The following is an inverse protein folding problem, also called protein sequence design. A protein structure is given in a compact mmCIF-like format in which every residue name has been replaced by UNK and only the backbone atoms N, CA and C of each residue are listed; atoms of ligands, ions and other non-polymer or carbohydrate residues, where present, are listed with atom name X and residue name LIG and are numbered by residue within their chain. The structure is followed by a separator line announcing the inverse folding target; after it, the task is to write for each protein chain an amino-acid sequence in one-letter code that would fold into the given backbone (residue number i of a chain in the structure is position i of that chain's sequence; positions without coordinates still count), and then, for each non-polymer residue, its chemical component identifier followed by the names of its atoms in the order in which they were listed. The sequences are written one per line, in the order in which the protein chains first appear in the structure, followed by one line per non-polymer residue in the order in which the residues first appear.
data_IF_866763426494
#
_entry.id   IF_866763426494
#
_cell.length_a   1.000
_cell.length_b   1.000
_cell.length_c   1.000
_cell.angle_alpha   90.00
_cell.angle_beta   90.00
_cell.angle_gamma   90.00
#
_symmetry.space_group_name_H-M   'P 1'
#
loop_
_entity.id
_entity.type
_entity.pdbx_description
1 polymer ?
#
# COMPACT_ATOMS: atom_id res chain seq x y z
N UNK A 1 -24.38 5.69 -19.08
CA UNK A 1 -24.47 4.73 -17.81
C UNK A 1 -25.87 5.60 -16.89
N UNK A 2 -26.77 5.14 -16.82
CA UNK A 2 -27.97 5.71 -15.92
C UNK A 2 -27.44 5.38 -14.21
N UNK A 3 -26.41 6.25 -13.52
CA UNK A 3 -26.45 6.41 -12.20
C UNK A 3 -27.89 7.07 -11.39
N UNK A 4 -28.09 6.25 -10.46
CA UNK A 4 -29.51 7.20 -9.59
C UNK A 4 -29.09 8.11 -9.09
N UNK A 5 -29.67 8.95 -8.77
CA UNK A 5 -28.90 10.27 -7.53
C UNK A 5 -28.23 9.74 -6.90
N UNK A 6 -28.28 8.55 -5.92
CA UNK A 6 -27.74 8.13 -4.73
C UNK A 6 -26.33 7.73 -4.97
N UNK A 7 -26.33 7.27 -6.36
CA UNK A 7 -24.88 6.55 -7.01
C UNK A 7 -24.19 7.78 -7.60
N UNK A 8 -24.75 8.65 -8.15
CA UNK A 8 -23.78 9.92 -8.42
C UNK A 8 -23.47 10.40 -7.75
N UNK A 9 -24.12 10.78 -6.15
CA UNK A 9 -23.48 11.43 -4.71
C UNK A 9 -21.83 10.38 -4.28
N UNK A 10 -22.06 8.86 -4.66
CA UNK A 10 -20.83 8.11 -4.21
C UNK A 10 -19.82 8.42 -5.16
N UNK A 11 -20.17 8.67 -6.15
CA UNK A 11 -19.05 8.71 -7.54
C UNK A 11 -18.87 10.10 -7.42
N UNK A 12 -19.04 10.97 -7.36
CA UNK A 12 -18.59 12.30 -7.44
C UNK A 12 -17.92 12.39 -5.75
N UNK A 13 -18.51 11.91 -4.74
CA UNK A 13 -17.07 12.10 -3.59
C UNK A 13 -16.34 11.23 -3.81
N UNK A 14 -16.73 10.38 -4.33
CA UNK A 14 -15.03 9.48 -4.61
C UNK A 14 -14.22 10.07 -5.43
N UNK A 15 -15.04 11.14 -6.64
CA UNK A 15 -14.38 11.27 -7.80
C UNK A 15 -13.31 12.36 -6.60
N UNK A 16 -13.96 13.38 -5.52
CA UNK A 16 -13.12 14.69 -5.23
C UNK A 16 -12.41 13.57 -4.18
N UNK A 17 -12.42 12.53 -3.47
CA UNK A 17 -10.94 12.33 -2.54
C UNK A 17 -9.71 11.89 -3.26
N UNK A 18 -10.33 10.78 -4.57
CA UNK A 18 -9.12 9.74 -4.80
C UNK A 18 -8.93 10.41 -6.57
N UNK A 19 -9.81 11.36 -7.27
CA UNK A 19 -9.64 11.84 -8.75
C UNK A 19 -10.49 10.88 -9.62
N UNK A 20 -11.00 11.53 -10.34
CA UNK A 20 -11.80 10.61 -12.04
C UNK A 20 -11.55 9.98 -12.55
N UNK A 21 -12.09 8.84 -12.35
CA UNK A 21 -11.61 7.64 -13.23
C UNK A 21 -10.62 6.37 -12.58
N UNK A 22 -10.63 6.99 -11.01
CA UNK A 22 -9.02 6.39 -10.06
C UNK A 22 -9.67 5.08 -10.12
N UNK A 23 -8.57 4.40 -9.72
CA UNK A 23 -8.82 2.91 -8.98
C UNK A 23 -8.66 2.80 -7.37
N UNK A 24 -9.76 2.22 -7.00
CA UNK A 24 -9.95 2.61 -5.31
C UNK A 24 -9.73 1.60 -5.17
N UNK A 25 -9.64 1.23 -3.77
CA UNK A 25 -9.14 -0.18 -2.73
C UNK A 25 -11.05 -0.41 -2.06
N UNK A 26 -10.89 -1.49 -1.75
CA UNK A 26 -12.46 -1.90 -0.87
C UNK A 26 -12.33 -1.13 0.53
N UNK A 27 -11.49 -0.11 1.18
CA UNK A 27 -11.58 0.48 2.51
C UNK A 27 -12.23 1.59 2.13
N UNK A 28 -11.32 2.06 0.43
CA UNK A 28 -11.19 3.29 -0.35
C UNK A 28 -12.79 3.52 -0.33
N UNK A 29 -13.18 2.72 -0.63
CA UNK A 29 -15.06 2.19 -1.07
C UNK A 29 -15.48 2.52 0.17
N UNK A 30 -15.23 1.84 1.01
CA UNK A 30 -15.87 2.01 2.43
C UNK A 30 -15.68 3.54 2.89
N UNK A 31 -14.81 4.40 2.88
CA UNK A 31 -14.54 5.71 3.53
C UNK A 31 -15.40 6.77 2.47
N UNK A 32 -15.34 6.15 1.39
CA UNK A 32 -16.04 7.17 0.28
C UNK A 32 -17.44 7.15 0.53
N UNK A 33 -18.65 5.95 0.36
CA UNK A 33 -19.46 5.65 1.50
C UNK A 33 -19.71 6.60 2.59
N UNK A 34 -19.10 6.40 3.32
CA UNK A 34 -19.30 6.68 4.72
C UNK A 34 -19.18 8.77 4.84
N UNK A 35 -18.67 9.13 3.73
CA UNK A 35 -18.41 10.25 3.44
C UNK A 35 -19.47 10.90 2.72
N UNK A 36 -20.27 10.34 2.30
CA UNK A 36 -21.23 10.57 1.50
C UNK A 36 -22.27 9.79 2.11
N UNK A 37 -22.39 9.43 3.01
CA UNK A 37 -23.33 9.06 3.63
C UNK A 37 -24.69 8.06 3.14
N UNK A 38 -23.89 7.15 2.13
CA UNK A 38 -24.80 6.21 1.63
C UNK A 38 -23.86 4.95 2.35
N UNK A 39 -25.14 4.05 1.97
CA UNK A 39 -24.78 2.71 2.25
C UNK A 39 -24.15 1.82 1.17
N UNK A 40 -23.36 1.09 1.61
CA UNK A 40 -21.70 0.43 1.40
C UNK A 40 -22.60 0.35 -0.17
N UNK A 41 -21.65 0.78 -1.20
CA UNK A 41 -22.16 0.40 -3.12
C UNK A 41 -21.98 -0.92 -3.61
N UNK A 42 -23.03 -1.51 -3.14
CA UNK A 42 -23.28 -3.11 -3.64
C UNK A 42 -23.24 -3.23 -5.24
N UNK A 43 -23.37 -2.04 -5.84
CA UNK A 43 -23.26 -2.03 -7.53
C UNK A 43 -21.81 -1.96 -7.63
N UNK A 44 -21.05 -1.11 -7.21
CA UNK A 44 -19.40 -0.80 -7.71
C UNK A 44 -18.65 -1.95 -7.32
N UNK A 45 -19.17 -2.88 -6.46
CA UNK A 45 -18.05 -4.31 -5.93
C UNK A 45 -18.65 -5.66 -7.70
N UNK A 46 -19.08 -5.10 -8.27
CA UNK A 46 -19.83 -5.96 -9.55
C UNK A 46 -18.00 -5.53 -10.11
N UNK A 47 -18.27 -7.13 -10.93
CA UNK A 47 -16.96 -7.31 -12.10
C UNK A 47 -17.03 -6.23 -13.11
N UNK A 48 -18.04 -5.53 -13.49
CA UNK A 48 -18.18 -4.71 -14.70
C UNK A 48 -17.15 -3.56 -14.41
N UNK A 49 -16.94 -3.13 -12.65
CA UNK A 49 -15.66 -2.15 -12.16
C UNK A 49 -14.71 -2.58 -11.37
N UNK A 50 -14.03 -4.11 -11.82
CA UNK A 50 -13.21 -4.41 -10.60
C UNK A 50 -12.25 -4.61 -11.65
N UNK A 51 -10.78 -3.74 -11.39
CA UNK A 51 -9.98 -3.56 -12.28
C UNK A 51 -8.88 -4.58 -11.70
N UNK A 52 -8.45 -4.94 -10.27
CA UNK A 52 -7.92 -5.96 -9.64
C UNK A 52 -8.40 -6.65 -9.01
N UNK A 53 -7.50 -7.92 -8.45
CA UNK A 53 -7.90 -8.35 -6.83
C UNK A 53 -8.01 -6.89 -5.54
N UNK A 54 -9.04 -7.10 -5.14
CA UNK A 54 -9.73 -5.36 -4.45
C UNK A 54 -9.49 -4.46 -4.60
N UNK A 55 -9.39 -4.04 -6.31
CA UNK A 55 -9.32 -2.52 -6.86
C UNK A 55 -10.24 -2.46 -7.53
N UNK A 56 -10.79 -1.39 -7.34
CA UNK A 56 -12.29 -1.16 -8.40
C UNK A 56 -11.83 0.36 -8.91
N UNK A 57 -12.16 0.39 -10.24
CA UNK A 57 -12.11 1.43 -10.99
C UNK A 57 -13.86 2.33 -11.09
N UNK A 58 -13.30 3.86 -10.93
CA UNK A 58 -14.45 4.60 -10.52
C UNK A 58 -14.91 5.16 -12.12
N UNK A 59 -16.70 4.88 -12.14
CA UNK A 59 -17.03 5.16 -13.49
C UNK A 59 -16.75 6.65 -13.66
N UNK A 60 -16.05 7.50 -14.84
CA UNK A 60 -16.00 8.56 -14.81
C UNK A 60 -17.45 9.40 -16.12
N UNK A 61 -17.74 10.13 -15.32
CA UNK A 61 -19.03 10.79 -15.99
C UNK A 61 -18.20 11.51 -17.08
N UNK A 62 -17.78 11.10 -17.96
CA UNK A 62 -17.05 12.17 -19.19
C UNK A 62 -16.14 11.15 -20.10
N UNK A 63 -16.95 11.18 -21.32
CA UNK A 63 -16.20 10.23 -22.50
C UNK A 63 -15.05 9.84 -22.60
N UNK A 64 -14.76 8.66 -22.98
CA UNK A 64 -14.04 7.44 -23.53
C UNK A 64 -12.24 8.57 -23.77
N UNK A 65 -11.24 7.76 -22.96
CA UNK A 65 -10.46 7.50 -24.16
C UNK A 65 -9.74 6.45 -23.79
N UNK A 66 -9.20 5.57 -24.80
CA UNK A 66 -8.55 4.80 -24.99
C UNK A 66 -7.57 3.57 -24.17
N UNK A 67 -7.49 2.06 -24.45
CA UNK A 67 -6.69 1.11 -23.28
C UNK A 67 -5.32 1.45 -23.92
N UNK A 68 -4.45 1.04 -22.54
CA UNK A 68 -3.04 1.44 -23.09
C UNK A 68 -2.64 -0.12 -22.38
N UNK A 69 -2.05 -1.02 -23.18
CA UNK A 69 -1.80 -2.08 -22.88
C UNK A 69 -0.34 -1.52 -23.52
N UNK A 70 1.11 -1.93 -22.31
CA UNK A 70 2.43 -2.37 -22.79
C UNK A 70 2.81 -1.84 -23.53
N UNK A 71 4.26 -0.74 -23.25
CA UNK A 71 5.41 -0.85 -23.08
C UNK A 71 6.17 0.42 -22.46
N UNK A 72 7.29 -0.46 -21.96
CA UNK A 72 8.06 0.52 -20.47
C UNK A 72 8.24 2.03 -21.01
N UNK A 73 8.30 2.35 -19.73
CA UNK A 73 9.62 3.66 -19.69
C UNK A 73 8.66 3.89 -18.50
N UNK A 74 10.12 4.27 -17.33
CA UNK A 74 9.88 5.35 -16.14
C UNK A 74 9.45 6.50 -16.28
N UNK A 75 8.52 6.80 -15.64
CA UNK A 75 8.34 8.15 -15.04
C UNK A 75 7.76 8.65 -14.28
N UNK A 76 8.01 8.54 -12.81
CA UNK A 76 7.35 9.20 -11.91
C UNK A 76 6.99 10.44 -11.97
N UNK A 77 5.48 10.61 -11.82
CA UNK A 77 4.79 12.19 -11.26
C UNK A 77 4.53 12.20 -9.86
N UNK A 78 6.29 13.00 -9.61
CA UNK A 78 6.09 13.89 -8.36
C UNK A 78 5.54 14.37 -7.97
N UNK A 79 4.59 14.27 -7.03
CA UNK A 79 3.90 14.84 -5.61
C UNK A 79 5.10 15.97 -5.39
N UNK A 80 5.26 16.96 -6.19
CA UNK A 80 6.14 17.81 -5.12
C UNK A 80 6.14 18.07 -3.53
N UNK A 81 6.61 17.08 -2.94
CA UNK A 81 6.32 17.26 -1.53
C UNK A 81 8.22 18.22 -1.33
N UNK A 82 7.72 19.41 -1.17
CA UNK A 82 9.82 19.87 -0.90
C UNK A 82 10.55 18.73 -0.17
N UNK A 83 10.53 17.93 -0.60
CA UNK A 83 12.02 16.87 -0.08
C UNK A 83 13.39 17.96 -0.33
N UNK A 84 13.14 18.80 1.06
CA UNK A 84 14.80 19.35 1.26
C UNK A 84 15.74 17.90 0.60
N UNK A 85 16.41 18.13 -0.16
CA UNK A 85 17.42 16.96 -0.44
C UNK A 85 18.60 17.30 0.28
N UNK A 86 18.16 16.97 2.02
CA UNK A 86 19.32 16.96 2.54
C UNK A 86 19.99 15.32 2.59
N UNK A 87 19.68 14.71 1.84
CA UNK A 87 19.87 13.52 2.29
C UNK A 87 20.27 12.55 0.87
N UNK A 88 21.23 13.40 -0.23
CA UNK A 88 22.10 12.60 -0.90
C UNK A 88 23.42 12.19 -0.72
N UNK A 89 23.54 12.16 0.45
CA UNK A 89 24.44 11.40 1.75
C UNK A 89 24.22 9.75 1.36
N UNK A 90 24.79 9.35 1.00
CA UNK A 90 25.30 7.90 0.92
C UNK A 90 24.48 7.20 2.65
N UNK A 91 22.97 6.95 2.57
CA UNK A 91 22.67 6.39 3.67
C UNK A 91 22.89 4.94 4.31
N UNK A 92 23.66 4.80 5.29
CA UNK A 92 24.05 3.26 5.63
C UNK A 92 22.59 2.81 6.48
N UNK A 93 22.58 2.29 5.64
CA UNK A 93 21.24 0.97 6.33
C UNK A 93 21.34 0.18 7.42
N UNK A 94 22.69 -0.23 7.10
CA UNK A 94 22.93 -1.09 8.30
C UNK A 94 22.98 -0.86 10.16
N UNK A 95 22.00 -0.99 10.55
CA UNK A 95 22.11 -0.40 11.92
C UNK A 95 23.55 -1.16 12.96
N UNK A 96 23.81 -0.30 13.76
CA UNK A 96 25.45 -0.52 14.48
C UNK A 96 24.65 -1.59 15.46
N UNK A 97 25.53 -2.24 16.20
CA UNK A 97 25.78 -3.16 16.86
C UNK A 97 25.13 -2.46 18.25
N UNK A 98 24.33 -3.27 18.92
CA UNK A 98 23.95 -2.65 20.96
C UNK A 98 24.55 -3.26 22.13
N UNK A 99 25.10 -2.52 22.28
CA UNK A 99 26.15 -3.54 23.15
C UNK A 99 25.70 -4.00 24.18
N UNK A 100 24.20 -3.75 25.31
CA UNK A 100 23.93 -3.85 25.76
C UNK A 100 22.53 -5.10 25.28
N UNK A 101 22.45 -5.82 24.09
CA UNK A 101 21.81 -6.77 23.66
C UNK A 101 22.69 -8.33 24.49
N UNK A 102 21.60 -8.97 24.61
CA UNK A 102 21.64 -10.21 25.06
C UNK A 102 21.07 -11.12 24.03
N UNK A 103 21.72 -12.23 23.84
CA UNK A 103 21.11 -12.98 22.76
C UNK A 103 19.97 -14.07 23.55
N UNK A 104 18.57 -14.35 22.96
CA UNK A 104 17.73 -14.87 23.36
C UNK A 104 16.83 -15.54 22.40
N UNK A 105 15.82 -17.11 22.57
CA UNK A 105 15.53 -17.70 21.94
C UNK A 105 15.99 -18.51 20.93
N UNK A 106 15.28 -17.74 19.28
CA UNK A 106 15.86 -18.41 18.21
C UNK A 106 17.29 -17.51 17.56
N UNK A 107 18.07 -16.77 18.32
CA UNK A 107 18.65 -15.82 17.92
C UNK A 107 20.08 -16.80 16.86
N UNK A 108 21.21 -17.71 17.84
CA UNK A 108 21.54 -18.39 17.07
C UNK A 108 21.07 -19.50 16.09
N UNK A 109 20.34 -20.11 15.87
CA UNK A 109 19.37 -20.45 14.63
C UNK A 109 19.21 -19.07 13.87
N UNK A 110 18.66 -17.99 13.98
CA UNK A 110 18.75 -17.25 12.73
C UNK A 110 20.17 -16.69 12.37
N UNK A 111 21.24 -16.39 13.23
CA UNK A 111 22.51 -16.16 12.66
C UNK A 111 23.08 -17.47 11.47
N UNK A 112 22.92 -18.99 12.00
CA UNK A 112 23.61 -19.69 11.44
C UNK A 112 22.80 -19.75 9.59
N UNK A 113 21.35 -18.72 10.05
CA UNK A 113 20.70 -18.82 8.79
C UNK A 113 21.27 -17.61 8.07
N UNK A 114 21.98 -17.02 8.20
CA UNK A 114 21.92 -15.56 7.93
C UNK A 114 23.50 -15.80 7.37
N UNK A 115 24.23 -16.75 8.43
CA UNK A 115 25.71 -16.85 8.14
C UNK A 115 25.99 -17.91 6.63
N UNK A 116 25.04 -18.86 6.93
CA UNK A 116 24.55 -19.78 5.41
C UNK A 116 24.68 -18.88 4.20
N UNK A 117 24.28 -17.80 3.59
CA UNK A 117 23.78 -17.47 3.24
C UNK A 117 23.13 -17.60 2.31
N UNK A 118 22.29 -18.05 2.26
CA UNK A 118 21.34 -19.29 1.67
C UNK A 118 20.06 -18.28 2.21
N UNK A 119 18.92 -18.12 0.77
CA UNK A 119 17.82 -17.63 1.34
C UNK A 119 16.97 -18.36 2.03
N UNK A 120 16.19 -18.19 3.15
CA UNK A 120 15.54 -18.49 3.97
C UNK A 120 14.26 -17.53 4.40
N UNK A 121 13.05 -17.85 4.13
CA UNK A 121 12.11 -16.91 4.74
C UNK A 121 11.79 -17.39 6.21
N UNK A 122 11.97 -16.46 7.34
CA UNK A 122 11.44 -16.36 8.13
C UNK A 122 10.60 -15.45 9.07
N UNK A 123 10.08 -15.98 10.20
CA UNK A 123 8.41 -15.60 10.70
C UNK A 123 8.53 -15.50 11.96
N UNK A 124 9.23 -14.60 12.26
CA UNK A 124 9.15 -14.52 13.82
C UNK A 124 8.06 -13.51 14.35
N UNK A 125 7.32 -14.45 15.64
CA UNK A 125 6.28 -13.92 16.74
C UNK A 125 6.69 -13.87 17.81
N UNK A 126 5.69 -12.83 18.72
CA UNK A 126 6.13 -13.08 19.98
C UNK A 126 4.78 -11.84 20.58
N UNK A 127 4.67 -11.41 21.52
CA UNK A 127 4.10 -10.00 22.74
C UNK A 127 4.81 -9.01 22.12
N UNK A 128 4.10 -7.73 22.08
CA UNK A 128 4.70 -6.48 21.82
C UNK A 128 5.73 -6.20 22.69
N UNK A 129 6.75 -5.46 22.76
CA UNK A 129 8.46 -5.46 23.18
C UNK A 129 8.69 -6.45 23.93
N UNK A 130 8.70 -7.35 23.13
CA UNK A 130 9.65 -8.28 23.58
C UNK A 130 11.03 -8.16 22.73
N UNK A 131 11.28 -7.61 22.08
CA UNK A 131 12.38 -7.01 21.61
C UNK A 131 12.57 -7.97 20.07
N UNK A 132 11.83 -8.63 19.23
CA UNK A 132 11.76 -9.13 18.09
C UNK A 132 12.57 -8.24 16.86
N UNK A 133 12.46 -6.88 16.69
CA UNK A 133 13.03 -6.22 16.14
C UNK A 133 14.76 -6.16 16.26
N UNK A 134 15.05 -5.84 17.43
CA UNK A 134 16.12 -5.61 17.95
C UNK A 134 16.80 -6.97 18.10
N UNK A 135 16.43 -8.00 18.50
CA UNK A 135 17.02 -8.94 18.04
C UNK A 135 17.50 -9.60 16.02
N UNK A 136 16.59 -8.90 15.32
CA UNK A 136 16.65 -8.89 14.00
C UNK A 136 17.89 -8.39 13.49
N UNK A 137 17.95 -7.11 14.37
CA UNK A 137 19.24 -5.90 13.77
C UNK A 137 20.25 -6.24 14.56
N UNK A 138 20.77 -7.45 15.15
CA UNK A 138 21.63 -7.42 16.11
C UNK A 138 22.51 -8.70 15.59
N UNK A 139 21.66 -9.88 14.61
CA UNK A 139 22.40 -10.87 13.60
C UNK A 139 22.85 -9.88 12.42
#
# INVERSE_FOLDING_TARGET
MYLSPRKKLFVDTAAEMFGNGAVISKQNVREAAEKAEVPFPTWFMKPAFKHAYGCYKLPAEGGSVAPVIAAAVASEEVSTVNLVATNMDKQNLVPALFEGFVPWGNFATIEKVVKSGLFYPIFVTGLSGNGKTLMIEQV
#
